data_IF_522525767890
#
_entry.id   IF_522525767890
#
_cell.length_a   1.000
_cell.length_b   1.000
_cell.length_c   1.000
_cell.angle_alpha   90.00
_cell.angle_beta   90.00
_cell.angle_gamma   90.00
#
_symmetry.space_group_name_H-M   'P 1'
#
loop_
_entity.id
_entity.type
_entity.pdbx_description
1 polymer ?
#
# COMPACT_ATOMS: atom_id res chain seq x y z
N UNK A 1 -4.54 22.69 36.99
CA UNK A 1 -5.40 22.57 36.09
C UNK A 1 -6.71 22.37 36.81
N UNK A 2 -7.83 22.64 36.84
CA UNK A 2 -9.26 21.68 37.21
C UNK A 2 -9.46 20.29 36.64
N UNK A 3 -9.70 19.27 37.50
CA UNK A 3 -9.93 17.91 37.38
C UNK A 3 -10.67 17.47 35.94
N UNK A 4 -10.00 16.76 35.05
CA UNK A 4 -10.82 16.45 33.53
C UNK A 4 -12.01 16.21 33.89
N UNK A 5 -13.27 16.79 33.37
CA UNK A 5 -14.67 16.52 33.61
C UNK A 5 -14.86 14.76 33.07
N UNK A 6 -15.72 14.16 34.23
CA UNK A 6 -15.94 12.65 33.41
C UNK A 6 -16.63 12.94 32.13
N UNK A 7 -16.39 12.15 31.31
CA UNK A 7 -17.31 11.89 29.90
C UNK A 7 -18.67 11.44 30.29
N UNK A 8 -19.24 12.03 29.28
CA UNK A 8 -20.90 11.63 29.74
C UNK A 8 -20.92 10.83 28.78
N UNK A 9 -20.18 9.97 27.89
CA UNK A 9 -20.27 9.17 26.87
C UNK A 9 -19.02 8.87 26.12
N UNK A 10 -18.88 7.92 26.22
CA UNK A 10 -17.48 7.52 25.08
C UNK A 10 -17.82 6.59 23.88
N UNK A 11 -17.52 6.70 22.54
CA UNK A 11 -17.30 6.33 21.55
C UNK A 11 -16.26 5.37 21.29
N UNK A 12 -15.80 4.40 21.31
CA UNK A 12 -14.86 3.35 20.78
C UNK A 12 -15.02 3.44 19.58
N UNK A 13 -13.38 3.74 18.38
CA UNK A 13 -13.40 3.52 17.07
C UNK A 13 -13.70 2.23 16.71
N UNK A 14 -14.18 1.51 15.28
CA UNK A 14 -13.34 0.26 14.78
C UNK A 14 -11.79 0.13 15.01
N UNK A 15 -11.79 -1.58 15.25
CA UNK A 15 -10.11 -1.53 15.45
C UNK A 15 -9.67 -1.25 14.05
N UNK A 16 -8.00 -0.76 14.48
CA UNK A 16 -7.17 -0.09 13.19
C UNK A 16 -7.14 -1.04 11.75
N UNK A 17 -7.67 -2.29 12.14
CA UNK A 17 -7.68 -3.20 10.66
C UNK A 17 -8.63 -3.23 10.06
N UNK A 18 -9.77 -3.10 10.51
CA UNK A 18 -11.02 -1.79 9.61
C UNK A 18 -10.55 -1.03 8.96
N UNK A 19 -9.88 0.27 9.87
CA UNK A 19 -9.91 1.47 9.27
C UNK A 19 -8.65 1.53 8.09
N UNK A 20 -7.69 0.23 7.92
CA UNK A 20 -6.90 0.02 7.27
C UNK A 20 -7.31 -0.34 5.86
N UNK A 21 -8.77 -1.69 6.15
CA UNK A 21 -9.25 -1.88 5.07
C UNK A 21 -10.17 -1.27 3.95
N UNK A 22 -10.62 0.21 4.67
CA UNK A 22 -11.02 0.82 4.27
C UNK A 22 -10.27 2.07 3.84
N UNK A 23 -9.51 2.28 3.79
CA UNK A 23 -8.53 2.88 3.72
C UNK A 23 -7.35 2.59 2.42
N UNK A 24 -7.37 1.39 2.47
CA UNK A 24 -6.38 0.27 1.02
C UNK A 24 -7.63 -0.03 0.19
N UNK A 25 -8.91 -0.68 0.51
CA UNK A 25 -9.80 -0.91 -0.39
C UNK A 25 -10.24 0.33 -1.31
N UNK A 26 -10.53 1.75 -0.84
CA UNK A 26 -11.34 2.92 -1.31
C UNK A 26 -10.20 3.59 -1.98
N UNK A 27 -8.63 3.62 -1.39
CA UNK A 27 -7.78 4.46 -1.54
C UNK A 27 -7.88 5.79 -0.75
N UNK A 28 -8.81 5.95 0.41
CA UNK A 28 -9.28 6.76 1.02
C UNK A 28 -7.93 8.35 1.70
N UNK A 29 -7.54 8.60 0.87
CA UNK A 29 -6.90 9.93 1.15
C UNK A 29 -7.11 10.38 2.93
N UNK A 30 -7.93 10.76 3.04
CA UNK A 30 -8.11 11.03 4.10
C UNK A 30 -7.47 10.34 5.73
N UNK A 31 -8.06 9.28 5.41
CA UNK A 31 -7.67 8.21 6.37
C UNK A 31 -6.64 8.13 6.49
N UNK A 32 -5.80 7.90 5.20
CA UNK A 32 -4.34 7.92 5.24
C UNK A 32 -3.77 8.71 6.42
N UNK A 33 -4.00 10.07 5.60
CA UNK A 33 -3.47 11.34 6.39
C UNK A 33 -3.88 11.52 8.33
N UNK A 34 -4.78 10.97 8.58
CA UNK A 34 -5.35 10.80 10.16
C UNK A 34 -4.01 9.61 10.71
N UNK A 35 -4.31 8.14 9.95
CA UNK A 35 -3.24 7.36 10.45
C UNK A 35 -2.14 7.99 10.62
N UNK A 36 -1.21 8.16 9.75
CA UNK A 36 -0.37 9.17 9.71
C UNK A 36 0.21 10.33 10.63
N UNK A 37 -1.10 11.10 11.26
CA UNK A 37 -0.46 12.15 11.87
C UNK A 37 -0.81 10.98 13.42
N UNK A 38 -1.33 10.02 13.56
CA UNK A 38 -1.86 9.57 14.91
C UNK A 38 -0.49 8.55 14.87
N UNK A 39 0.12 8.45 13.70
CA UNK A 39 1.43 7.20 13.79
C UNK A 39 2.78 8.52 14.44
N UNK A 40 2.90 9.44 13.91
CA UNK A 40 3.75 10.65 13.98
C UNK A 40 3.26 10.96 15.44
N UNK A 41 2.11 11.30 16.23
CA UNK A 41 1.45 11.44 17.65
C UNK A 41 2.57 10.40 18.52
N UNK A 42 2.11 9.20 17.98
CA UNK A 42 2.91 7.89 18.94
C UNK A 42 4.50 7.77 19.21
N UNK A 43 4.74 7.96 17.94
CA UNK A 43 6.51 7.72 18.15
C UNK A 43 7.58 9.40 18.22
N UNK A 44 6.24 10.10 18.14
CA UNK A 44 7.20 11.77 18.48
C UNK A 44 6.93 12.70 19.70
N UNK A 45 5.54 12.39 19.94
CA UNK A 45 4.86 12.94 20.31
C UNK A 45 3.94 14.34 20.31
N UNK A 46 4.42 14.38 19.08
CA UNK A 46 3.73 15.26 17.96
C UNK A 46 2.84 14.87 16.93
N UNK A 47 2.02 16.03 16.22
CA UNK A 47 1.16 15.77 14.80
C UNK A 47 1.95 16.60 14.05
N UNK A 48 1.40 16.36 12.74
CA UNK A 48 2.39 17.29 11.56
C UNK A 48 3.09 16.58 10.98
N UNK A 49 3.25 17.14 9.59
CA UNK A 49 4.24 16.72 8.67
C UNK A 49 5.70 16.42 9.08
N UNK A 50 6.17 17.09 9.69
CA UNK A 50 7.88 17.23 10.07
C UNK A 50 7.59 15.89 11.39
N UNK A 51 7.09 15.87 12.17
CA UNK A 51 6.81 14.70 13.07
C UNK A 51 6.58 13.60 12.31
N UNK A 52 5.69 13.31 11.60
CA UNK A 52 5.17 12.43 10.30
C UNK A 52 6.36 11.59 9.53
N UNK A 53 7.13 12.59 8.85
CA UNK A 53 8.63 12.35 7.89
C UNK A 53 9.74 12.09 8.97
N UNK A 54 9.72 12.42 10.30
CA UNK A 54 10.58 11.98 10.66
C UNK A 54 10.33 10.48 11.89
N UNK A 55 9.38 9.94 12.41
CA UNK A 55 8.52 8.57 12.55
C UNK A 55 8.71 7.81 11.52
N UNK A 56 8.53 8.65 9.74
CA UNK A 56 8.40 7.45 8.73
C UNK A 56 9.84 7.13 8.56
N UNK A 57 10.58 8.13 8.48
CA UNK A 57 12.31 7.82 8.17
C UNK A 57 13.03 6.91 9.01
N UNK A 58 13.03 7.03 10.64
CA UNK A 58 12.93 6.35 11.35
C UNK A 58 12.79 4.48 11.22
N UNK A 59 11.54 4.91 11.28
CA UNK A 59 10.42 3.16 11.20
C UNK A 59 11.01 2.50 9.64
N UNK A 60 11.12 3.77 8.75
CA UNK A 60 11.69 3.03 7.31
C UNK A 60 13.24 2.43 7.46
N UNK A 61 14.26 3.00 8.40
CA UNK A 61 15.18 2.54 9.22
C UNK A 61 15.52 1.59 9.63
N UNK A 62 14.53 1.56 10.56
CA UNK A 62 14.51 -0.15 11.54
C UNK A 62 14.36 -1.16 10.58
N UNK A 63 13.46 -0.82 9.41
CA UNK A 63 12.76 -1.76 8.38
C UNK A 63 13.96 -2.15 7.44
N UNK A 64 15.50 -1.38 7.37
CA UNK A 64 16.43 -1.70 6.53
C UNK A 64 16.27 -1.16 5.00
N UNK A 65 15.38 -0.44 4.99
CA UNK A 65 14.59 0.63 3.69
C UNK A 65 15.48 1.98 3.65
N UNK A 66 16.46 2.13 2.33
CA UNK A 66 17.30 3.13 2.51
C UNK A 66 16.31 4.35 2.17
N UNK A 67 16.64 5.38 2.66
CA UNK A 67 16.35 7.19 2.55
C UNK A 67 16.00 6.96 0.72
N UNK A 68 17.25 6.70 0.13
CA UNK A 68 17.45 7.04 -1.08
C UNK A 68 16.22 6.17 -1.94
N UNK A 69 15.66 5.23 -1.79
CA UNK A 69 14.19 4.07 -2.00
C UNK A 69 13.18 4.74 -1.84
N UNK A 70 12.82 5.72 -0.73
CA UNK A 70 11.32 5.60 0.20
C UNK A 70 12.03 7.53 0.82
N UNK A 71 11.03 8.28 0.63
CA UNK A 71 11.50 9.67 0.78
C UNK A 71 9.70 9.91 0.82
N UNK A 72 9.09 9.54 1.83
CA UNK A 72 7.46 9.94 2.45
C UNK A 72 7.09 11.11 2.91
N UNK A 73 6.63 12.01 2.34
CA UNK A 73 6.23 13.66 3.10
C UNK A 73 4.82 14.12 3.62
N UNK A 74 3.61 12.83 3.04
CA UNK A 74 2.46 12.81 3.53
C UNK A 74 2.11 11.64 3.79
N UNK A 75 0.62 11.16 4.09
CA UNK A 75 0.33 9.59 4.78
C UNK A 75 -0.38 9.24 3.24
N UNK A 76 -1.04 9.81 2.21
CA UNK A 76 -2.08 9.65 1.45
C UNK A 76 -0.77 9.35 0.05
N UNK A 77 0.57 9.78 -0.12
CA UNK A 77 0.69 9.69 -1.22
C UNK A 77 0.32 11.19 -2.65
N UNK A 78 -0.74 12.13 -1.96
CA UNK A 78 -1.09 12.85 -2.66
C UNK A 78 -0.16 13.71 -3.11
N UNK A 79 1.12 13.94 -2.70
CA UNK A 79 2.01 14.78 -2.34
C UNK A 79 3.25 14.63 -3.44
N UNK A 80 3.39 15.57 -4.40
CA UNK A 80 4.68 15.61 -5.51
C UNK A 80 5.78 15.03 -5.21
N UNK A 81 6.12 15.32 -3.72
CA UNK A 81 7.99 15.23 -3.03
C UNK A 81 7.82 14.14 -2.29
N UNK A 82 6.45 13.11 -2.61
CA UNK A 82 6.85 11.80 -2.20
C UNK A 82 7.43 11.10 -3.69
N UNK A 83 8.69 10.36 -2.75
CA UNK A 83 9.25 9.56 -3.66
C UNK A 83 9.46 8.47 -3.05
N UNK A 84 9.33 6.88 -3.84
CA UNK A 84 9.56 5.93 -4.02
C UNK A 84 10.43 5.38 -5.33
N UNK A 85 11.25 3.99 -4.48
CA UNK A 85 11.54 2.97 -5.67
C UNK A 85 10.60 1.68 -5.77
N UNK A 86 10.80 1.02 -6.61
CA UNK A 86 9.88 -0.24 -6.40
C UNK A 86 10.43 -1.56 -5.67
N UNK A 87 11.76 -1.49 -5.91
CA UNK A 87 12.51 -2.11 -4.69
C UNK A 87 12.32 -1.40 -3.06
N UNK A 88 12.26 -0.05 -2.95
CA UNK A 88 11.56 -0.01 -1.80
C UNK A 88 10.40 -0.11 -1.21
N UNK A 89 9.42 0.22 -1.95
CA UNK A 89 7.86 -0.48 -2.09
C UNK A 89 7.35 -1.88 -1.15
N UNK A 90 8.20 -2.30 -2.38
CA UNK A 90 8.63 -4.61 -2.24
C UNK A 90 9.10 -4.93 -0.41
N UNK A 91 10.14 -3.83 -0.56
CA UNK A 91 10.86 -4.36 0.75
C UNK A 91 9.68 -3.71 1.94
N UNK A 92 9.42 -2.59 1.98
CA UNK A 92 8.33 -2.37 3.32
C UNK A 92 7.29 -3.16 2.84
N UNK A 93 6.33 -3.76 2.04
CA UNK A 93 5.56 -4.83 2.09
C UNK A 93 6.19 -6.26 2.02
N UNK A 94 7.29 -6.72 1.90
CA UNK A 94 8.30 -8.12 2.72
C UNK A 94 7.80 -8.29 4.04
N UNK A 95 8.69 -6.89 4.64
CA UNK A 95 9.06 -6.65 5.99
C UNK A 95 7.84 -6.87 6.79
N UNK A 96 6.46 -6.10 6.68
CA UNK A 96 5.11 -5.87 6.87
C UNK A 96 4.51 -7.75 7.04
N UNK A 97 5.05 -8.15 6.04
CA UNK A 97 3.99 -9.47 6.15
C UNK A 97 5.16 -10.55 6.66
N UNK A 98 6.16 -10.31 7.73
CA UNK A 98 6.55 -10.78 8.65
C UNK A 98 6.03 -10.72 10.19
N UNK A 99 5.55 -9.76 10.27
CA UNK A 99 4.69 -8.51 11.43
C UNK A 99 3.51 -9.51 12.05
N UNK A 100 3.21 -9.42 12.98
CA UNK A 100 1.81 -10.50 13.70
C UNK A 100 0.71 -9.43 12.52
N UNK A 101 0.74 -8.25 12.51
CA UNK A 101 -0.40 -8.04 11.42
C UNK A 101 -0.37 -8.27 10.02
N UNK A 102 0.50 -8.90 9.54
CA UNK A 102 0.57 -9.20 8.29
C UNK A 102 -0.18 -9.42 7.24
N UNK A 103 -1.20 -10.69 8.07
CA UNK A 103 -2.41 -11.19 7.27
C UNK A 103 -4.15 -10.29 6.98
N UNK A 104 -3.68 -9.17 8.44
CA UNK A 104 -4.77 -8.21 8.39
C UNK A 104 -3.93 -7.16 6.97
N UNK A 105 -3.38 -6.98 6.93
CA UNK A 105 -2.41 -6.06 6.13
C UNK A 105 -2.82 -6.48 4.20
N UNK A 106 -2.62 -7.99 4.19
CA UNK A 106 -2.81 -8.51 3.05
C UNK A 106 -4.46 -8.53 2.76
N UNK A 107 -4.87 -8.52 3.73
CA UNK A 107 -6.63 -8.75 3.55
C UNK A 107 -7.01 -7.38 3.03
N UNK A 108 -6.73 -6.51 3.89
CA UNK A 108 -6.90 -4.85 3.11
C UNK A 108 -6.87 -4.85 2.28
N UNK A 109 -5.88 -5.03 1.47
CA UNK A 109 -5.64 -4.70 0.12
C UNK A 109 -6.57 -5.33 -1.12
N UNK A 110 -6.86 -4.29 -2.28
CA UNK A 110 -7.68 -4.99 -2.85
C UNK A 110 -7.27 -5.73 -3.86
N UNK A 111 -8.37 -6.96 -4.06
CA UNK A 111 -8.16 -8.28 -4.43
C UNK A 111 -8.87 -7.96 -6.22
N UNK A 112 -7.81 -8.30 -6.97
CA UNK A 112 -7.94 -7.97 -8.47
C UNK A 112 -9.07 -9.02 -9.37
N UNK A 113 -9.90 -8.11 -9.87
CA UNK A 113 -11.76 -8.85 -10.22
C UNK A 113 -12.34 -8.72 -9.48
N UNK A 114 -12.12 -8.65 -8.07
CA UNK A 114 -13.58 -8.80 -6.96
C UNK A 114 -13.90 -7.36 -6.55
N UNK A 115 -13.00 -7.03 -5.32
CA UNK A 115 -13.04 -5.60 -5.06
C UNK A 115 -12.53 -4.21 -4.92
N UNK A 116 -13.02 -3.01 -4.62
CA UNK A 116 -12.02 -1.46 -4.22
C UNK A 116 -11.51 -1.34 -5.58
N UNK A 117 -10.33 -0.60 -5.48
CA UNK A 117 -9.65 0.35 -6.88
C UNK A 117 -9.37 -1.01 -8.01
N UNK A 118 -9.33 -2.44 -7.60
CA UNK A 118 -9.01 -3.53 -8.78
C UNK A 118 -10.77 -4.42 -9.16
N UNK A 119 -11.53 -3.40 -8.36
CA UNK A 119 -13.03 -4.42 -8.78
C UNK A 119 -13.47 -5.25 -10.45
N UNK A 120 -13.22 -3.42 -11.44
CA UNK A 120 -13.27 -3.21 -12.80
C UNK A 120 -12.56 -3.75 -13.34
N UNK A 121 -11.40 -4.55 -13.06
CA UNK A 121 -10.43 -5.06 -13.87
C UNK A 121 -10.73 -6.44 -14.43
N UNK A 122 -10.26 -6.16 -15.90
CA UNK A 122 -9.85 -7.78 -16.69
C UNK A 122 -9.56 -8.81 -15.90
N UNK A 123 -9.51 -9.87 -16.10
CA UNK A 123 -9.33 -11.19 -15.63
C UNK A 123 -8.56 -12.37 -16.02
N UNK A 124 -7.83 -13.14 -16.04
CA UNK A 124 -8.37 -14.20 -16.81
C UNK A 124 -8.22 -15.39 -15.92
N UNK A 125 -8.88 -16.55 -16.62
CA UNK A 125 -8.81 -17.75 -15.37
C UNK A 125 -7.66 -17.91 -14.25
N UNK A 126 -6.35 -17.53 -14.83
CA UNK A 126 -5.53 -17.53 -14.18
C UNK A 126 -5.04 -16.66 -13.01
N UNK A 127 -5.39 -15.09 -13.32
CA UNK A 127 -5.12 -13.62 -12.23
C UNK A 127 -6.42 -13.58 -11.40
N UNK A 128 -7.77 -14.36 -11.77
CA UNK A 128 -8.94 -14.31 -10.71
C UNK A 128 -8.63 -13.98 -9.26
N UNK A 129 -8.97 -13.47 -8.64
CA UNK A 129 -8.88 -13.71 -6.84
C UNK A 129 -6.96 -13.78 -6.66
N UNK A 130 -6.33 -14.03 -7.24
CA UNK A 130 -5.19 -14.12 -6.88
C UNK A 130 -3.61 -13.42 -6.62
N UNK A 131 -4.20 -12.14 -7.22
CA UNK A 131 -3.25 -10.48 -6.99
C UNK A 131 -4.06 -9.94 -5.64
N UNK A 132 -3.65 -9.14 -4.92
CA UNK A 132 -3.81 -8.52 -3.52
C UNK A 132 -3.03 -7.21 -3.91
N UNK A 133 -3.74 -6.52 -4.15
CA UNK A 133 -2.03 -4.76 -4.47
C UNK A 133 -2.99 -3.57 -4.22
N UNK A 134 -2.31 -2.84 -3.71
CA UNK A 134 -2.83 -1.14 -3.34
C UNK A 134 -2.36 -0.34 -4.82
N UNK A 135 -3.57 0.24 -5.35
CA UNK A 135 -2.82 0.82 -6.37
C UNK A 135 -2.73 2.65 -6.39
N UNK A 136 -2.09 3.06 -6.56
CA UNK A 136 -1.88 4.36 -7.24
C UNK A 136 -1.86 4.92 -8.49
N UNK A 137 -2.30 6.13 -8.46
CA UNK A 137 -2.95 7.23 -9.74
C UNK A 137 -2.38 8.48 -9.22
N UNK A 138 -1.64 9.50 -10.50
CA UNK A 138 -1.20 10.84 -10.25
C UNK A 138 -1.52 10.60 -12.10
N UNK A 139 -1.48 12.08 -12.08
CA UNK A 139 -1.27 12.66 -13.64
C UNK A 139 0.09 11.71 -14.16
N UNK A 140 0.48 11.16 -15.10
CA UNK A 140 1.91 10.60 -15.73
C UNK A 140 2.17 9.31 -14.98
N UNK A 141 1.72 8.86 -13.85
CA UNK A 141 2.19 7.60 -13.06
C UNK A 141 0.98 6.75 -12.38
N UNK A 142 1.18 5.57 -12.91
CA UNK A 142 0.25 4.50 -12.36
C UNK A 142 1.47 3.83 -11.26
N UNK A 143 0.91 2.94 -10.50
CA UNK A 143 1.96 2.15 -9.46
C UNK A 143 0.58 1.32 -8.77
N UNK A 144 1.38 -0.27 -8.49
CA UNK A 144 0.78 -1.23 -7.94
C UNK A 144 1.96 -1.49 -6.80
N UNK A 145 1.58 -2.26 -6.22
CA UNK A 145 2.18 -2.74 -4.94
C UNK A 145 1.58 -3.72 -4.45
N UNK A 146 1.84 -5.47 -4.22
CA UNK A 146 0.63 -5.84 -3.50
C UNK A 146 1.85 -7.57 -3.67
N UNK A 147 0.88 -8.09 -3.29
CA UNK A 147 1.12 -10.26 -3.81
C UNK A 147 0.77 -10.56 -4.70
N UNK A 148 0.88 -11.40 -5.11
CA UNK A 148 0.88 -12.64 -6.18
C UNK A 148 0.59 -14.20 -5.55
N UNK A 149 -0.74 -14.85 -5.69
CA UNK A 149 -0.44 -16.41 -5.25
C UNK A 149 0.04 -17.11 -6.55
N UNK A 150 0.25 -17.59 -6.81
CA UNK A 150 1.23 -18.98 -7.63
C UNK A 150 0.82 -20.17 -7.60
N UNK A 151 -0.18 -20.85 -7.46
CA UNK A 151 -0.89 -22.25 -6.83
C UNK A 151 0.30 -23.13 -7.90
N UNK A 152 0.68 -23.16 -8.76
CA UNK A 152 1.70 -23.89 -9.56
C UNK A 152 2.50 -23.57 -9.46
N UNK A 153 3.13 -22.83 -8.81
CA UNK A 153 4.93 -22.86 -8.55
C UNK A 153 5.36 -22.91 -6.70
N UNK A 154 5.44 -24.40 -6.79
CA UNK A 154 5.54 -24.60 -5.24
C UNK A 154 6.62 -23.96 -4.53
N UNK A 155 7.75 -24.02 -5.45
CA UNK A 155 9.03 -23.19 -4.45
C UNK A 155 8.68 -21.73 -4.49
N UNK A 156 7.95 -21.09 -5.09
CA UNK A 156 7.76 -19.16 -4.86
C UNK A 156 5.97 -19.29 -4.78
N UNK A 157 5.30 -19.50 -3.86
CA UNK A 157 3.85 -20.19 -3.40
C UNK A 157 3.07 -18.57 -3.57
N UNK A 158 3.99 -17.65 -3.24
CA UNK A 158 3.58 -16.56 -2.71
C UNK A 158 4.52 -15.56 -3.03
N UNK A 159 4.61 -14.36 -4.16
CA UNK A 159 5.29 -13.11 -3.89
C UNK A 159 5.29 -11.75 -4.06
N UNK A 160 5.94 -11.11 -3.43
CA UNK A 160 5.78 -10.04 -3.72
C UNK A 160 6.12 -9.42 -4.42
N UNK A 161 5.19 -8.14 -4.96
CA UNK A 161 5.61 -7.24 -6.25
C UNK A 161 5.60 -6.01 -6.01
N UNK A 162 6.19 -4.94 -6.56
CA UNK A 162 5.92 -3.37 -7.02
C UNK A 162 6.32 -2.88 -8.26
N UNK A 163 5.36 -2.53 -9.18
CA UNK A 163 5.15 -2.03 -10.82
C UNK A 163 4.95 -0.77 -10.29
N UNK A 164 5.53 -0.22 -10.93
CA UNK A 164 5.75 1.29 -10.87
C UNK A 164 6.06 2.03 -12.44
N UNK A 165 4.94 2.60 -13.17
CA UNK A 165 4.95 3.55 -14.14
C UNK A 165 4.63 4.92 -14.14
N UNK A 166 6.13 5.09 -14.93
CA UNK A 166 5.90 6.86 -14.79
C UNK A 166 6.13 7.46 -16.32
N UNK A 167 5.24 8.19 -16.49
CA UNK A 167 5.52 8.80 -18.15
C UNK A 167 4.11 7.97 -19.02
N UNK A 168 3.25 7.76 -18.09
CA UNK A 168 2.08 7.52 -18.92
C UNK A 168 1.53 8.15 -19.85
N UNK A 169 1.22 9.13 -20.68
CA UNK A 169 -0.10 9.75 -21.00
C UNK A 169 -1.28 8.89 -21.07
N UNK A 170 -2.21 9.89 -21.74
CA UNK A 170 -3.17 9.18 -22.40
C UNK A 170 -2.86 8.64 -23.52
N UNK A 171 -1.91 9.17 -24.51
CA UNK A 171 -1.48 8.32 -26.05
C UNK A 171 -0.60 6.88 -25.97
N UNK A 172 -0.51 6.74 -24.36
CA UNK A 172 0.45 5.44 -24.39
C UNK A 172 -0.03 4.36 -24.56
N UNK A 173 0.66 3.39 -25.04
CA UNK A 173 -0.03 2.18 -25.63
C UNK A 173 1.65 1.28 -25.61
N UNK A 174 1.75 -0.05 -24.76
CA UNK A 174 0.17 -0.18 -24.23
C UNK A 174 -0.01 0.87 -22.71
N UNK A 175 -1.26 1.16 -22.26
CA UNK A 175 -1.54 2.49 -21.36
C UNK A 175 -1.03 1.69 -19.80
N UNK A 176 -1.00 2.01 -19.06
CA UNK A 176 -0.78 1.54 -17.74
C UNK A 176 -1.54 0.49 -17.55
N UNK A 177 -2.62 0.20 -17.32
CA UNK A 177 -3.38 -0.95 -17.24
C UNK A 177 -3.30 -1.82 -18.03
N UNK A 178 -3.24 -2.18 -19.09
CA UNK A 178 -3.15 -3.02 -20.48
C UNK A 178 -1.54 -3.40 -19.64
N UNK A 179 -0.66 -2.75 -19.54
CA UNK A 179 0.38 -3.35 -18.83
C UNK A 179 0.64 -3.23 -17.69
N UNK A 180 0.06 -3.48 -16.70
CA UNK A 180 -0.82 -4.05 -15.30
C UNK A 180 -1.02 -5.59 -15.69
N UNK A 181 -2.44 -4.81 -17.05
CA UNK A 181 -2.85 -6.66 -16.98
C UNK A 181 -1.54 -7.90 -16.76
N UNK A 182 -1.17 -7.84 -18.51
CA UNK A 182 0.06 -8.07 -18.91
C UNK A 182 1.12 -8.86 -17.74
N UNK A 183 1.52 -7.98 -16.87
CA UNK A 183 2.83 -8.32 -15.66
C UNK A 183 1.93 -9.19 -14.99
N UNK A 184 0.32 -9.24 -14.92
CA UNK A 184 -0.40 -9.85 -13.86
C UNK A 184 -0.58 -11.35 -14.22
N UNK A 185 -0.47 -11.15 -15.13
CA UNK A 185 -0.62 -12.50 -15.88
C UNK A 185 0.76 -13.28 -15.89
N UNK A 186 1.86 -12.76 -16.48
CA UNK A 186 3.27 -12.93 -16.20
C UNK A 186 3.21 -13.95 -14.80
N UNK A 187 3.64 -12.75 -14.02
CA UNK A 187 3.68 -12.71 -12.83
C UNK A 187 3.02 -13.84 -12.11
N UNK A 188 1.80 -14.52 -12.77
CA UNK A 188 1.06 -15.61 -11.74
C UNK A 188 1.73 -16.67 -12.53
N UNK A 189 1.87 -16.96 -13.86
CA UNK A 189 1.77 -18.18 -14.70
C UNK A 189 3.45 -18.39 -14.80
N UNK A 190 4.50 -17.77 -15.16
CA UNK A 190 5.81 -17.69 -15.53
C UNK A 190 6.52 -18.14 -14.61
N UNK A 191 7.45 -18.94 -14.77
CA UNK A 191 8.28 -19.68 -13.52
C UNK A 191 9.65 -18.19 -13.59
N UNK A 192 9.61 -18.35 -12.61
CA UNK A 192 10.56 -17.42 -11.76
C UNK A 192 12.11 -17.79 -11.82
N UNK A 193 13.35 -17.52 -12.00
CA UNK A 193 14.52 -17.78 -12.18
C UNK A 193 14.88 -17.36 -10.91
#
# INVERSE_FOLDING_TARGET
>A
LPPMPSPLVELISPPLSELVRVTNKESLNLYAERLGMRFARERTGQEGYVALRTALVAELARRGVPTKDLRPVDGSGLSRYNLASPRGMARVLLTSLQEPYGAALVDSLPVLGVDGTLAGRKTTQSTAGRIRAKTGTLTGQKCFVGVAERPNDTEHPRVVFALMLGNMDEGTKPNANETFDTFSTALVELPLR
#
